data_IF_169933124987
#
_entry.id   IF_169933124987
#
_cell.length_a   1.000
_cell.length_b   1.000
_cell.length_c   1.000
_cell.angle_alpha   90.00
_cell.angle_beta   90.00
_cell.angle_gamma   90.00
#
_symmetry.space_group_name_H-M   'P 1'
#
loop_
_entity.id
_entity.type
_entity.pdbx_description
1 polymer ?
#
# COMPACT_ATOMS: atom_id res chain seq x y z
N UNK A 1 -11.48 24.53 2.17
CA UNK A 1 -10.88 23.45 2.41
C UNK A 1 -11.26 23.26 0.66
N UNK A 2 -12.65 22.96 -0.06
CA UNK A 2 -12.76 22.02 -1.25
C UNK A 2 -12.14 23.14 -2.22
N UNK A 3 -12.15 25.05 -1.96
CA UNK A 3 -11.64 25.59 -2.83
C UNK A 3 -10.26 25.53 -3.32
N UNK A 4 -9.14 24.99 -1.97
CA UNK A 4 -7.84 24.73 -2.31
C UNK A 4 -7.36 23.92 -2.61
N UNK A 5 -8.47 22.29 -2.47
CA UNK A 5 -7.92 21.08 -3.07
C UNK A 5 -8.07 21.28 -4.48
N UNK A 6 -9.35 22.36 -4.85
CA UNK A 6 -9.29 22.75 -6.00
C UNK A 6 -8.48 23.38 -6.71
N UNK A 7 -7.93 24.27 -6.23
CA UNK A 7 -6.70 25.21 -6.82
C UNK A 7 -5.35 24.63 -6.73
N UNK A 8 -5.03 23.97 -6.08
CA UNK A 8 -4.05 22.46 -5.95
C UNK A 8 -4.21 21.12 -7.19
N UNK A 9 -5.48 21.24 -8.03
CA UNK A 9 -5.57 20.18 -8.49
C UNK A 9 -5.99 21.21 -10.46
N UNK A 10 -5.90 22.18 -10.24
CA UNK A 10 -6.07 23.10 -11.68
C UNK A 10 -4.44 23.34 -11.77
N UNK A 11 -3.49 23.89 -10.91
CA UNK A 11 -2.22 23.87 -10.76
C UNK A 11 -1.66 22.89 -11.18
N UNK A 12 -1.56 21.77 -11.32
CA UNK A 12 -1.50 20.39 -11.80
C UNK A 12 -1.91 20.06 -12.78
N UNK A 13 -2.66 21.30 -13.57
CA UNK A 13 -3.69 20.79 -14.99
C UNK A 13 -4.59 19.42 -15.30
N UNK A 14 -5.14 19.27 -13.64
CA UNK A 14 -6.31 18.37 -13.60
C UNK A 14 -7.56 18.87 -13.53
N UNK A 15 -8.22 17.78 -14.14
CA UNK A 15 -9.95 18.24 -14.95
C UNK A 15 -10.53 18.35 -14.06
N UNK A 16 -12.17 18.81 -14.67
CA UNK A 16 -13.45 18.64 -13.29
C UNK A 16 -13.37 17.53 -12.90
N UNK A 17 -13.70 16.48 -13.33
CA UNK A 17 -13.92 15.43 -12.84
C UNK A 17 -12.45 14.66 -11.74
N UNK A 18 -11.78 14.88 -11.52
CA UNK A 18 -10.34 14.43 -10.87
C UNK A 18 -10.47 15.40 -9.70
N UNK A 19 -10.79 16.69 -9.61
CA UNK A 19 -10.86 17.22 -9.22
C UNK A 19 -12.01 17.66 -8.41
N UNK A 20 -13.51 17.73 -8.48
CA UNK A 20 -14.66 17.55 -8.29
C UNK A 20 -14.53 15.60 -7.41
N UNK A 21 -13.74 15.20 -7.82
CA UNK A 21 -13.43 13.65 -6.82
C UNK A 21 -12.41 13.44 -5.52
N UNK A 22 -11.46 14.56 -5.85
CA UNK A 22 -10.23 14.71 -4.71
C UNK A 22 -11.08 15.76 -3.98
N UNK A 23 -12.30 16.65 -4.03
CA UNK A 23 -13.01 17.32 -3.27
C UNK A 23 -13.52 16.38 -2.32
N UNK A 24 -14.33 15.62 -2.55
CA UNK A 24 -14.46 14.40 -1.96
C UNK A 24 -13.73 13.47 -1.36
N UNK A 25 -12.92 12.87 -1.65
CA UNK A 25 -11.98 12.20 -1.06
C UNK A 25 -11.49 12.94 0.12
N UNK A 26 -10.67 13.82 0.12
CA UNK A 26 -9.69 14.70 0.67
C UNK A 26 -10.46 14.88 2.38
N UNK A 27 -11.78 15.19 2.27
CA UNK A 27 -12.16 15.69 3.54
C UNK A 27 -12.93 14.25 4.55
N UNK A 28 -13.01 12.99 3.36
CA UNK A 28 -13.15 11.92 4.04
C UNK A 28 -11.61 11.08 4.52
N UNK A 29 -10.83 11.58 4.11
CA UNK A 29 -9.30 11.11 4.78
C UNK A 29 -9.27 12.10 5.32
N UNK A 30 -9.36 12.68 5.96
CA UNK A 30 -9.33 13.84 6.91
C UNK A 30 -10.30 13.41 7.97
N UNK A 31 -11.51 13.21 7.97
CA UNK A 31 -12.35 12.29 8.59
C UNK A 31 -11.66 11.05 9.32
N UNK A 32 -11.03 10.41 8.69
CA UNK A 32 -10.87 8.97 8.66
C UNK A 32 -9.71 8.84 9.56
N UNK A 33 -8.59 9.82 9.39
CA UNK A 33 -7.16 9.49 9.64
C UNK A 33 -7.14 10.62 10.94
N UNK A 34 -7.78 11.67 11.41
CA UNK A 34 -7.53 12.71 12.16
C UNK A 34 -7.38 14.18 11.74
N UNK A 35 -8.16 15.06 12.18
CA UNK A 35 -7.68 16.38 11.95
C UNK A 35 -6.11 17.24 11.91
N UNK A 36 -5.31 16.46 13.19
CA UNK A 36 -4.25 16.39 12.99
C UNK A 36 -3.41 16.50 12.02
N UNK A 37 -3.86 15.58 11.25
CA UNK A 37 -3.05 14.89 9.94
C UNK A 37 -3.43 15.99 8.54
N UNK A 38 -4.46 16.83 8.55
CA UNK A 38 -4.64 17.57 7.46
C UNK A 38 -3.65 18.01 6.98
N UNK A 39 -2.78 18.79 7.45
CA UNK A 39 -1.19 19.66 6.84
C UNK A 39 -0.91 18.18 6.02
N UNK A 40 -0.45 17.43 6.32
CA UNK A 40 0.33 16.67 5.87
C UNK A 40 -0.68 15.67 4.76
N UNK A 41 -1.74 15.60 4.91
CA UNK A 41 -2.74 15.28 3.48
C UNK A 41 -2.53 16.11 2.61
N UNK A 42 -2.85 17.32 3.15
CA UNK A 42 -2.48 18.71 1.80
C UNK A 42 -1.70 18.30 1.15
N UNK A 43 -0.52 18.74 1.82
CA UNK A 43 1.14 18.17 1.66
C UNK A 43 1.33 17.31 0.42
N UNK A 44 0.75 16.55 0.95
CA UNK A 44 0.87 14.71 -0.01
C UNK A 44 0.17 14.96 -1.13
N UNK A 45 -0.84 15.80 -1.08
CA UNK A 45 -1.79 16.08 -2.27
C UNK A 45 -1.23 17.01 -3.35
N UNK A 46 -0.45 18.26 -2.72
CA UNK A 46 0.32 19.13 -3.47
C UNK A 46 1.34 18.22 -4.10
N UNK A 47 2.13 17.56 -3.85
CA UNK A 47 3.62 17.14 -3.98
C UNK A 47 3.21 15.75 -5.03
N UNK A 48 2.16 15.22 -4.78
CA UNK A 48 1.67 13.86 -5.42
C UNK A 48 1.36 14.10 -6.98
N UNK A 49 1.79 13.57 -8.30
CA UNK A 49 1.31 13.52 -9.34
C UNK A 49 0.55 12.37 -9.73
N UNK A 50 -1.10 12.63 -10.00
CA UNK A 50 -1.94 11.69 -9.94
C UNK A 50 -1.92 11.56 -11.54
N UNK A 51 -2.03 9.99 -12.24
CA UNK A 51 -2.24 10.31 -13.51
C UNK A 51 -3.41 9.08 -14.30
N UNK A 52 -4.34 9.09 -14.95
CA UNK A 52 -5.17 8.04 -15.45
C UNK A 52 -4.78 7.74 -16.92
N UNK A 53 -4.02 6.68 -17.14
CA UNK A 53 -3.75 5.44 -18.07
C UNK A 53 -4.99 6.29 -19.38
N UNK A 54 -4.59 5.72 -20.54
CA UNK A 54 -5.55 6.03 -21.93
C UNK A 54 -5.74 4.76 -22.03
N UNK A 55 -7.08 4.36 -22.59
CA UNK A 55 -7.40 3.20 -22.76
C UNK A 55 -6.77 2.09 -23.33
N UNK A 56 -5.50 2.28 -24.22
CA UNK A 56 -4.45 1.73 -24.49
C UNK A 56 -3.23 1.41 -23.71
N UNK A 57 -3.37 2.03 -22.95
CA UNK A 57 -2.04 2.22 -22.10
C UNK A 57 -2.89 1.26 -20.47
N UNK A 58 -1.97 0.31 -19.74
CA UNK A 58 -1.58 -0.35 -18.70
C UNK A 58 -0.65 0.70 -17.53
N UNK A 59 -1.45 0.73 -16.47
CA UNK A 59 -0.23 1.49 -15.13
C UNK A 59 0.66 1.05 -15.44
N UNK A 60 1.53 -0.36 -15.95
CA UNK A 60 2.44 -0.61 -15.75
C UNK A 60 3.51 -0.10 -16.89
N UNK A 61 3.03 0.66 -17.84
CA UNK A 61 3.68 0.99 -19.27
C UNK A 61 3.51 2.34 -19.04
N UNK A 62 2.67 2.91 -18.07
CA UNK A 62 2.68 4.50 -17.46
C UNK A 62 3.96 5.07 -16.77
N UNK A 63 4.05 3.85 -15.69
CA UNK A 63 5.15 3.86 -14.69
C UNK A 63 6.68 3.51 -15.17
N UNK A 64 6.87 2.91 -16.11
CA UNK A 64 8.43 2.50 -16.57
C UNK A 64 8.68 4.08 -16.92
N UNK A 65 8.08 4.11 -18.06
CA UNK A 65 7.98 5.79 -18.37
C UNK A 65 8.31 6.78 -17.50
N UNK A 66 7.98 7.01 -16.82
CA UNK A 66 7.88 8.08 -15.26
C UNK A 66 9.59 7.71 -14.77
N UNK A 67 9.50 6.45 -14.35
CA UNK A 67 10.91 5.62 -13.34
C UNK A 67 12.25 5.24 -14.72
N UNK A 68 11.91 5.58 -16.02
CA UNK A 68 13.05 5.06 -16.46
C UNK A 68 13.90 3.95 -16.31
N UNK A 69 12.89 3.35 -15.97
CA UNK A 69 13.48 1.56 -15.86
C UNK A 69 14.04 0.96 -17.08
N UNK A 70 15.22 0.97 -17.75
CA UNK A 70 15.54 -0.31 -18.41
C UNK A 70 14.73 -1.76 -18.00
N UNK A 71 14.06 -2.52 -18.80
CA UNK A 71 13.42 -3.50 -18.15
C UNK A 71 14.48 -4.55 -17.95
N UNK A 72 14.41 -4.49 -16.60
CA UNK A 72 15.31 -5.57 -15.87
C UNK A 72 14.58 -6.37 -15.48
N UNK A 73 14.25 -7.86 -15.91
CA UNK A 73 13.03 -9.12 -15.34
C UNK A 73 12.73 -9.42 -13.92
N UNK A 74 14.17 -8.74 -13.05
CA UNK A 74 14.45 -9.33 -12.04
C UNK A 74 13.56 -8.63 -10.72
N UNK A 75 12.66 -7.83 -10.81
CA UNK A 75 11.74 -7.11 -10.59
C UNK A 75 10.65 -8.18 -10.07
N UNK A 76 10.60 -8.72 -9.05
CA UNK A 76 8.89 -9.85 -8.80
C UNK A 76 7.90 -8.79 -8.32
N UNK A 77 6.92 -8.94 -8.81
CA UNK A 77 5.86 -8.17 -9.02
C UNK A 77 5.32 -7.42 -10.52
N UNK A 78 6.41 -7.65 -11.21
CA UNK A 78 5.93 -7.14 -12.60
C UNK A 78 4.92 -7.35 -13.72
N UNK A 79 4.20 -8.96 -13.37
CA UNK A 79 3.45 -8.78 -13.58
C UNK A 79 1.92 -9.11 -13.30
N UNK A 80 2.11 -8.67 -11.42
CA UNK A 80 1.16 -8.01 -10.92
C UNK A 80 0.67 -7.09 -11.39
N UNK A 81 1.51 -5.69 -11.74
CA UNK A 81 1.59 -4.56 -11.69
C UNK A 81 0.45 -4.28 -13.33
N UNK A 82 0.56 -5.03 -13.94
CA UNK A 82 -0.29 -5.10 -15.62
C UNK A 82 -1.64 -5.44 -15.51
N UNK A 83 -2.25 -5.80 -14.08
CA UNK A 83 -3.29 -5.97 -13.60
C UNK A 83 -4.23 -5.00 -12.74
N UNK A 84 -3.03 -4.36 -12.27
CA UNK A 84 -3.55 -3.29 -10.91
C UNK A 84 -3.98 -2.17 -11.86
N UNK A 85 -5.31 -2.46 -10.61
CA UNK A 85 -6.34 -1.02 -10.90
C UNK A 85 -5.82 0.32 -10.43
N UNK A 86 -4.80 0.16 -9.82
CA UNK A 86 -4.07 1.53 -9.89
C UNK A 86 -2.72 1.10 -8.96
N UNK A 87 -1.66 2.01 -8.71
CA UNK A 87 -0.40 2.03 -8.20
C UNK A 87 0.53 3.22 -7.61
N UNK A 88 0.63 3.27 -6.70
CA UNK A 88 1.86 4.61 -5.82
C UNK A 88 3.02 4.07 -5.98
N UNK A 89 3.61 4.71 -6.25
CA UNK A 89 5.24 5.00 -6.25
C UNK A 89 5.94 6.22 -5.81
N UNK A 90 6.87 6.22 -5.11
CA UNK A 90 7.34 6.94 -4.61
C UNK A 90 8.83 6.87 -5.71
N UNK A 91 9.28 7.43 -6.63
CA UNK A 91 10.65 7.21 -7.48
C UNK A 91 11.91 8.34 -7.06
N UNK A 92 12.91 7.41 -6.25
CA UNK A 92 13.87 8.29 -5.81
C UNK A 92 14.77 8.97 -7.34
N UNK A 93 15.04 9.76 -6.90
CA UNK A 93 16.27 10.24 -8.10
C UNK A 93 17.48 10.42 -7.37
N UNK A 94 18.12 9.45 -7.38
CA UNK A 94 19.65 9.02 -7.15
C UNK A 94 20.83 9.38 -7.86
N UNK A 95 21.93 10.21 -7.28
CA UNK A 95 23.04 10.14 -7.68
C UNK A 95 24.22 9.84 -6.73
N UNK A 96 25.38 9.44 -7.38
CA UNK A 96 26.21 8.83 -7.45
C UNK A 96 27.83 9.86 -7.30
N UNK A 97 28.33 10.42 -6.13
CA UNK A 97 29.62 11.25 -6.54
C UNK A 97 30.80 10.84 -5.59
N UNK A 98 31.92 10.68 -6.17
CA UNK A 98 32.93 9.74 -5.44
C UNK A 98 32.61 8.98 -4.88
N UNK A 99 31.96 8.14 -5.14
CA UNK A 99 31.64 6.91 -4.69
C UNK A 99 30.61 6.91 -3.51
N UNK A 100 29.66 7.90 -3.08
CA UNK A 100 28.50 8.32 -2.02
C UNK A 100 27.46 8.52 -2.96
N UNK A 101 26.55 7.37 -2.65
CA UNK A 101 25.11 7.77 -2.62
C UNK A 101 24.10 8.85 -2.53
N UNK A 102 23.66 9.37 -2.74
CA UNK A 102 22.57 10.60 -2.38
C UNK A 102 21.11 10.57 -3.02
N UNK A 103 20.19 10.77 -2.61
CA UNK A 103 18.71 11.41 -2.69
C UNK A 103 19.05 12.58 -3.55
N UNK A 104 18.61 13.11 -4.49
CA UNK A 104 18.11 14.30 -5.37
C UNK A 104 17.17 14.86 -5.38
N UNK A 105 16.08 13.66 -5.33
CA UNK A 105 14.76 14.16 -5.42
C UNK A 105 13.57 13.21 -5.15
N UNK A 106 12.48 12.96 -4.76
CA UNK A 106 11.41 12.42 -4.39
C UNK A 106 10.56 12.54 -5.31
N UNK A 107 10.21 11.97 -6.07
CA UNK A 107 8.96 12.38 -7.32
C UNK A 107 7.92 10.64 -6.76
N UNK A 108 6.50 11.51 -6.44
CA UNK A 108 5.46 10.79 -6.38
C UNK A 108 4.57 11.11 -6.88
N UNK A 109 4.02 9.67 -7.51
CA UNK A 109 2.87 9.20 -8.63
C UNK A 109 1.94 8.37 -8.08
N UNK A 110 0.71 8.77 -8.07
CA UNK A 110 -0.76 7.74 -8.32
C UNK A 110 -0.51 7.61 -9.58
N UNK A 111 -0.67 5.98 -10.22
CA UNK A 111 -1.18 5.86 -11.75
C UNK A 111 -2.41 5.01 -11.72
N UNK A 112 -3.92 5.22 -12.08
CA UNK A 112 -4.75 4.50 -12.39
C UNK A 112 -5.15 4.37 -13.41
N UNK A 113 -5.08 2.97 -13.84
CA UNK A 113 -5.98 2.40 -15.17
C UNK A 113 -7.56 3.32 -15.52
N UNK A 114 -7.22 3.02 -16.61
CA UNK A 114 -8.22 3.49 -17.62
C UNK A 114 -10.13 3.12 -16.72
N UNK A 115 -10.41 4.58 -16.62
CA UNK A 115 -11.81 4.47 -16.15
C UNK A 115 -12.52 5.94 -15.79
N UNK A 116 -13.75 5.78 -15.22
CA UNK A 116 -14.58 6.92 -15.20
C UNK A 116 -13.89 7.26 -13.22
N UNK A 117 -13.13 8.62 -13.08
CA UNK A 117 -12.62 8.54 -12.03
C UNK A 117 -14.05 8.88 -10.72
N UNK A 118 -15.60 9.43 -11.50
CA UNK A 118 -16.33 9.34 -10.33
C UNK A 118 -16.83 7.91 -10.26
N UNK A 119 -16.69 6.81 -10.72
CA UNK A 119 -17.06 5.78 -10.44
C UNK A 119 -16.28 5.29 -8.67
N UNK A 120 -17.12 4.41 -8.03
CA UNK A 120 -17.02 3.99 -7.04
C UNK A 120 -15.73 3.02 -6.74
N UNK A 121 -15.20 2.13 -8.39
CA UNK A 121 -14.09 1.37 -8.06
C UNK A 121 -12.97 2.60 -8.21
N UNK A 122 -13.25 3.86 -9.01
CA UNK A 122 -11.83 4.39 -9.13
C UNK A 122 -11.66 5.23 -8.11
N UNK A 123 -12.97 5.60 -7.29
CA UNK A 123 -12.88 6.24 -6.16
C UNK A 123 -11.76 5.43 -5.73
N UNK A 124 -12.75 4.19 -5.07
CA UNK A 124 -11.86 3.21 -3.83
C UNK A 124 -10.19 3.31 -4.34
N UNK A 125 -9.82 2.72 -5.73
CA UNK A 125 -8.73 2.92 -5.97
C UNK A 125 -7.86 3.88 -5.66
N UNK A 126 -8.29 5.11 -5.99
CA UNK A 126 -7.63 6.42 -5.82
C UNK A 126 -7.18 6.47 -4.13
N UNK A 127 -8.71 6.61 -3.30
CA UNK A 127 -8.49 6.46 -1.76
C UNK A 127 -7.32 5.48 -1.46
N UNK A 128 -7.12 3.99 -1.79
CA UNK A 128 -6.12 3.11 -1.72
C UNK A 128 -4.68 3.54 -1.87
N UNK A 129 -4.49 3.65 -2.97
CA UNK A 129 -3.06 4.27 -3.87
C UNK A 129 -2.79 5.80 -2.87
N UNK A 130 -3.62 6.85 -2.43
CA UNK A 130 -3.59 7.90 -1.96
C UNK A 130 -2.91 7.58 -0.20
N UNK A 131 -3.65 6.33 0.07
CA UNK A 131 -3.44 5.66 1.50
C UNK A 131 -2.33 5.93 1.84
N UNK A 132 -1.48 5.15 0.75
CA UNK A 132 -0.03 4.72 0.35
C UNK A 132 0.77 6.01 0.08
N UNK A 133 0.64 6.90 -0.65
CA UNK A 133 0.90 7.86 -0.93
C UNK A 133 1.35 8.37 0.61
N UNK A 134 0.32 8.55 1.15
CA UNK A 134 0.28 9.61 2.35
C UNK A 134 1.27 8.94 3.43
N UNK A 135 0.83 7.58 3.59
CA UNK A 135 2.23 6.73 4.37
C UNK A 135 3.19 6.52 3.95
N UNK A 136 3.60 6.83 2.98
CA UNK A 136 5.20 7.33 2.43
C UNK A 136 5.90 7.98 2.59
N UNK A 137 5.65 9.13 3.29
CA UNK A 137 5.46 10.79 3.21
C UNK A 137 6.94 10.63 5.00
N UNK A 138 7.25 11.99 5.22
CA UNK A 138 8.49 11.82 5.83
C UNK A 138 9.45 11.03 6.22
N UNK A 139 10.63 11.09 6.08
CA UNK A 139 11.61 10.17 6.60
C UNK A 139 11.54 8.82 6.59
N UNK A 140 10.46 8.80 5.61
CA UNK A 140 10.47 7.30 4.58
C UNK A 140 11.77 6.97 3.86
N UNK A 141 12.52 7.38 3.05
CA UNK A 141 13.60 7.07 2.31
C UNK A 141 14.42 7.78 3.01
N UNK A 142 15.63 7.00 3.04
CA UNK A 142 17.26 7.28 3.30
C UNK A 142 18.19 6.72 2.60
N UNK A 143 19.23 6.69 2.59
CA UNK A 143 20.19 5.72 2.04
C UNK A 143 21.86 5.72 2.81
N UNK A 144 21.79 4.46 3.34
CA UNK A 144 23.38 4.12 4.02
C UNK A 144 24.22 3.01 3.78
N UNK A 145 25.21 4.04 2.91
CA UNK A 145 25.97 3.24 2.03
C UNK A 145 25.35 2.68 0.82
N UNK A 146 25.46 2.13 0.23
CA UNK A 146 25.28 1.11 -0.57
C UNK A 146 23.41 0.56 -0.61
N UNK A 147 22.83 1.02 0.83
CA UNK A 147 21.39 0.44 0.57
C UNK A 147 20.37 1.88 0.72
N UNK A 148 20.01 1.64 -0.14
CA UNK A 148 18.63 2.60 0.02
C UNK A 148 17.51 1.70 0.90
N UNK A 149 16.55 2.67 1.60
CA UNK A 149 15.44 1.90 2.43
C UNK A 149 14.76 3.00 1.92
N UNK A 150 13.28 2.41 1.28
CA UNK A 150 11.83 3.03 1.76
C UNK A 150 10.79 2.37 2.48
N UNK A 151 10.23 3.75 3.02
CA UNK A 151 8.98 2.55 4.02
C UNK A 151 7.67 3.32 2.93
N UNK A 152 6.66 2.07 2.80
CA UNK A 152 5.00 2.65 3.27
C UNK A 152 3.88 2.38 4.28
N UNK A 153 4.13 2.67 5.15
CA UNK A 153 3.25 2.19 6.65
C UNK A 153 4.26 1.37 7.13
N UNK A 154 3.71 0.13 7.17
CA UNK A 154 4.43 -1.40 8.00
C UNK A 154 5.49 -1.59 6.76
N UNK A 155 4.86 -1.05 5.06
CA UNK A 155 5.57 -1.93 4.05
C UNK A 155 7.22 -1.19 4.21
N UNK A 156 8.65 -2.12 4.46
CA UNK A 156 9.64 -1.38 4.09
C UNK A 156 10.38 -2.17 2.95
N UNK A 157 10.89 -1.56 2.51
CA UNK A 157 11.63 -1.98 1.15
C UNK A 157 13.41 -1.65 1.40
N UNK A 158 14.24 -2.56 1.16
CA UNK A 158 15.96 -2.50 0.75
C UNK A 158 16.32 -3.06 -0.03
N UNK A 159 16.73 -2.00 -0.81
CA UNK A 159 17.45 -1.85 -2.00
C UNK A 159 18.89 -1.66 -2.32
N UNK A 160 19.65 -2.32 -2.98
CA UNK A 160 21.04 -2.40 -3.01
C UNK A 160 21.33 -1.43 -4.40
N UNK A 161 22.13 -0.33 -4.25
CA UNK A 161 22.19 0.82 -5.18
C UNK A 161 23.57 0.20 -6.21
N UNK A 162 24.15 0.44 -6.94
CA UNK A 162 25.51 -0.25 -7.87
C UNK A 162 25.19 1.30 -9.39
N UNK A 163 26.26 1.15 -9.80
CA UNK A 163 26.26 1.41 -10.81
C UNK A 163 26.68 0.79 -12.12
N UNK A 164 26.04 1.01 -13.03
CA UNK A 164 25.98 0.22 -14.85
C UNK A 164 27.24 0.63 -15.07
N UNK A 165 27.12 0.22 -15.99
CA UNK A 165 28.68 0.21 -17.21
C UNK A 165 28.54 1.33 -17.52
N UNK A 166 27.83 1.99 -17.69
CA UNK A 166 27.32 3.81 -18.22
C UNK A 166 27.24 5.07 -16.89
N UNK A 167 27.74 4.62 -15.74
CA UNK A 167 27.78 5.23 -14.26
C UNK A 167 26.54 5.46 -13.77
N UNK A 168 25.21 5.25 -14.44
CA UNK A 168 24.02 4.95 -13.98
C UNK A 168 23.86 4.44 -12.46
N UNK A 169 22.89 5.27 -11.78
CA UNK A 169 22.75 4.65 -10.54
C UNK A 169 21.42 3.14 -10.96
N UNK A 170 21.74 1.83 -10.33
CA UNK A 170 20.69 0.60 -10.59
C UNK A 170 20.62 0.42 -9.12
N UNK A 171 18.75 -0.15 -8.76
CA UNK A 171 18.34 -0.53 -7.83
C UNK A 171 18.28 -1.78 -7.81
N UNK A 172 18.45 -2.48 -7.07
CA UNK A 172 18.40 -4.04 -6.71
C UNK A 172 17.71 -4.73 -5.50
N UNK A 173 16.54 -4.89 -5.75
CA UNK A 173 15.95 -5.42 -4.69
C UNK A 173 16.26 -6.20 -3.40
N UNK A 174 16.57 -6.55 -2.47
CA UNK A 174 17.21 -7.26 -1.60
C UNK A 174 16.24 -7.88 -0.55
N UNK A 175 15.35 -7.03 -0.29
CA UNK A 175 14.12 -7.48 0.42
C UNK A 175 13.07 -6.47 0.81
N UNK A 176 11.49 -6.92 0.96
CA UNK A 176 10.50 -6.44 1.01
C UNK A 176 9.77 -7.36 2.49
N UNK A 177 9.18 -6.54 3.28
CA UNK A 177 8.37 -6.97 4.46
C UNK A 177 7.03 -6.25 4.61
N UNK A 178 6.30 -7.06 5.43
CA UNK A 178 5.31 -6.67 5.82
C UNK A 178 4.18 -5.87 4.71
N UNK A 179 4.18 -6.39 3.89
CA UNK A 179 3.17 -6.12 2.37
C UNK A 179 2.20 -6.16 3.14
N UNK A 180 2.12 -7.89 3.33
CA UNK A 180 0.27 -7.76 3.60
C UNK A 180 0.09 -7.32 5.12
N UNK A 181 0.59 -7.20 5.72
CA UNK A 181 -0.36 -6.32 7.03
C UNK A 181 -0.40 -4.81 6.55
N UNK A 182 0.38 -4.32 5.88
CA UNK A 182 -0.13 -2.50 4.89
C UNK A 182 -1.46 -2.96 4.43
N UNK A 183 -1.27 -4.18 3.81
CA UNK A 183 -2.21 -3.97 2.50
C UNK A 183 -3.55 -4.40 3.25
N UNK A 184 -3.67 -4.92 4.49
CA UNK A 184 -4.95 -5.22 4.75
C UNK A 184 -5.38 -4.24 5.82
N UNK A 185 -4.30 -3.76 6.70
CA UNK A 185 -4.54 -2.25 6.75
C UNK A 185 -5.13 -1.31 5.93
N UNK A 186 -4.50 -1.07 4.66
CA UNK A 186 -5.04 -0.05 3.69
C UNK A 186 -6.03 -0.38 3.13
N UNK A 187 -6.57 -1.73 2.89
CA UNK A 187 -7.77 -2.21 2.38
C UNK A 187 -9.47 -1.75 3.60
N UNK A 188 -9.19 -1.91 5.23
CA UNK A 188 -9.54 -1.22 5.93
C UNK A 188 -9.75 -0.33 5.62
N UNK A 189 -8.83 0.82 5.58
CA UNK A 189 -9.10 2.25 5.79
C UNK A 189 -9.74 2.73 4.12
N UNK A 190 -9.37 2.18 3.20
CA UNK A 190 -9.80 2.67 2.42
C UNK A 190 -11.70 1.96 2.00
N UNK A 191 -12.03 0.99 2.36
CA UNK A 191 -13.39 0.94 2.54
C UNK A 191 -14.23 1.61 3.80
N UNK A 192 -13.90 2.27 5.10
CA UNK A 192 -13.97 3.16 5.44
C UNK A 192 -14.51 4.45 4.90
N UNK A 193 -13.14 4.94 4.44
CA UNK A 193 -13.73 6.53 3.93
C UNK A 193 -14.28 6.25 2.23
N UNK A 194 -14.36 4.98 1.57
CA UNK A 194 -15.01 4.84 0.27
C UNK A 194 -16.57 5.36 1.02
N UNK A 195 -16.88 4.31 1.86
CA UNK A 195 -18.37 4.13 3.17
C UNK A 195 -18.61 5.72 3.15
N UNK A 196 -17.60 6.28 3.95
CA UNK A 196 -17.68 7.56 4.30
C UNK A 196 -18.45 8.75 2.78
N UNK A 197 -17.94 8.49 1.78
CA UNK A 197 -17.83 9.28 0.52
C UNK A 197 -19.25 8.81 -0.16
N UNK A 198 -19.34 7.63 -0.25
CA UNK A 198 -20.72 7.45 -1.34
C UNK A 198 -22.13 6.56 -0.26
N UNK A 199 -21.92 7.10 0.95
CA UNK A 199 -22.57 6.52 1.88
C UNK A 199 -23.63 5.09 2.19
N UNK A 200 -22.84 4.31 1.56
CA UNK A 200 -22.96 2.88 1.17
C UNK A 200 -22.44 1.73 2.15
N UNK A 201 -22.64 0.76 2.65
CA UNK A 201 -22.03 -0.21 3.29
C UNK A 201 -20.15 -0.89 3.06
N UNK A 202 -19.93 -0.60 4.16
CA UNK A 202 -18.49 -1.25 3.86
C UNK A 202 -18.35 -2.18 3.59
N UNK A 203 -17.41 -2.27 1.96
CA UNK A 203 -17.24 -4.29 1.40
C UNK A 203 -15.40 -3.70 1.41
N UNK A 204 -15.13 -4.87 1.08
CA UNK A 204 -13.66 -5.42 1.06
C UNK A 204 -13.69 -5.92 -0.20
N UNK A 205 -13.16 -5.29 -1.25
CA UNK A 205 -13.03 -5.80 -2.46
C UNK A 205 -11.97 -6.44 -3.20
N UNK A 206 -10.88 -5.57 -2.68
CA UNK A 206 -9.16 -5.84 -2.51
C UNK A 206 -8.85 -6.72 -1.37
N UNK A 207 -7.11 -7.48 -1.48
CA UNK A 207 -7.30 -8.18 -0.18
C UNK A 207 -7.96 -8.22 1.10
N UNK A 208 -8.98 -9.55 1.36
CA UNK A 208 -10.09 -9.64 1.65
C UNK A 208 -9.61 -10.29 3.03
N UNK A 209 -8.90 -11.00 2.91
CA UNK A 209 -7.94 -11.87 4.04
C UNK A 209 -7.38 -11.25 4.91
N UNK A 210 -6.43 -9.99 4.61
CA UNK A 210 -5.73 -9.31 5.27
C UNK A 210 -6.35 -8.62 5.91
N UNK A 211 -7.72 -7.59 5.46
CA UNK A 211 -8.76 -6.13 5.69
C UNK A 211 -9.20 -7.32 6.87
N UNK A 212 -9.96 -8.25 6.38
CA UNK A 212 -10.68 -9.05 7.73
C UNK A 212 -10.27 -9.03 9.14
N UNK A 213 -8.71 -9.71 8.67
CA UNK A 213 -7.33 -10.13 9.98
C UNK A 213 -7.16 -8.41 10.50
N UNK A 214 -6.92 -7.60 9.58
CA UNK A 214 -6.91 -6.23 10.14
C UNK A 214 -7.88 -5.51 11.42
N UNK A 215 -9.31 -5.67 10.36
CA UNK A 215 -10.44 -5.23 11.32
C UNK A 215 -10.51 -5.98 12.81
N UNK A 216 -10.23 -7.12 12.43
CA UNK A 216 -10.13 -8.34 13.51
C UNK A 216 -9.32 -7.25 15.07
N UNK A 217 -8.02 -7.12 14.34
CA UNK A 217 -6.70 -6.65 14.89
C UNK A 217 -6.97 -5.21 15.99
N UNK A 218 -7.93 -3.98 15.07
CA UNK A 218 -8.14 -2.92 15.23
C UNK A 218 -9.25 -2.81 15.95
N UNK A 219 -10.14 -3.85 16.14
CA UNK A 219 -11.25 -3.96 17.50
C UNK A 219 -10.76 -4.94 18.59
N UNK A 220 -10.27 -5.60 18.51
CA UNK A 220 -9.83 -6.32 19.28
C UNK A 220 -8.68 -5.73 20.44
N UNK A 221 -7.85 -4.90 19.93
CA UNK A 221 -6.70 -4.64 20.37
C UNK A 221 -7.38 -3.64 20.77
N UNK A 222 -8.12 -2.78 20.19
CA UNK A 222 -7.94 -1.65 20.20
C UNK A 222 -7.19 -0.02 20.00
N UNK A 223 -6.30 -0.50 19.41
CA UNK A 223 -5.44 0.31 19.03
C UNK A 223 -4.94 0.81 17.72
N UNK A 224 -6.31 1.41 17.48
CA UNK A 224 -6.75 1.97 15.84
C UNK A 224 -5.88 3.13 15.73
N UNK A 225 -6.00 4.55 17.08
CA UNK A 225 -5.14 5.45 16.35
C UNK A 225 -3.69 5.24 16.34
N UNK A 226 -3.03 4.82 17.50
CA UNK A 226 -1.69 4.14 17.48
C UNK A 226 -1.09 3.47 16.33
N UNK A 227 -2.16 2.60 15.63
CA UNK A 227 -1.75 2.03 14.18
C UNK A 227 -1.67 3.15 13.25
N UNK A 228 -2.57 3.99 12.98
CA UNK A 228 -2.60 5.11 12.33
C UNK A 228 -1.48 5.96 12.29
N UNK A 229 -1.20 6.45 13.65
CA UNK A 229 0.04 7.10 13.74
C UNK A 229 1.39 6.57 13.28
N UNK A 230 1.67 5.14 13.95
CA UNK A 230 2.73 4.39 13.60
C UNK A 230 2.94 4.29 11.50
N UNK A 231 1.55 4.11 10.70
CA UNK A 231 1.49 3.89 9.84
C UNK A 231 2.20 5.87 9.18
N UNK A 232 1.86 6.27 9.54
CA UNK A 232 1.57 8.11 9.36
C UNK A 232 3.29 8.32 9.78
N UNK A 233 4.09 7.79 10.67
CA UNK A 233 4.74 8.88 11.27
C UNK A 233 6.21 7.88 11.21
N UNK A 234 6.20 6.72 10.97
CA UNK A 234 6.40 5.58 11.05
C UNK A 234 6.90 4.89 12.64
N UNK A 235 6.65 5.78 12.81
CA UNK A 235 7.11 4.42 14.39
C UNK A 235 6.45 3.18 14.88
N UNK A 236 6.87 2.58 14.13
CA UNK A 236 6.59 1.09 14.04
C UNK A 236 7.13 0.35 15.23
N UNK A 237 7.90 0.65 15.68
CA UNK A 237 8.85 -0.07 17.05
C UNK A 237 7.38 0.38 18.39
N UNK A 238 6.74 1.31 18.59
CA UNK A 238 6.22 1.53 19.40
C UNK A 238 4.88 0.88 19.31
N UNK A 239 4.58 0.87 18.12
CA UNK A 239 2.90 -0.20 17.70
C UNK A 239 3.47 -1.79 17.51
N UNK A 240 4.40 -1.62 17.26
CA UNK A 240 4.90 -3.66 17.49
C UNK A 240 5.32 -3.59 19.14
N UNK A 241 5.67 -3.40 20.27
CA UNK A 241 5.71 -3.08 21.15
C UNK A 241 4.25 -3.33 21.92
N UNK A 242 3.40 -2.41 21.20
CA UNK A 242 2.10 -2.56 21.35
C UNK A 242 1.04 -3.88 21.15
N UNK A 243 1.09 -4.60 20.15
CA UNK A 243 0.74 -5.46 20.02
C UNK A 243 1.04 -6.74 20.29
N UNK A 244 2.80 -6.86 20.51
CA UNK A 244 3.17 -7.90 21.39
C UNK A 244 2.94 -8.02 22.82
N UNK A 245 2.33 -6.72 23.73
CA UNK A 245 2.22 -6.80 25.15
C UNK A 245 3.62 -7.29 25.57
N UNK A 246 3.33 -8.21 26.31
CA UNK A 246 3.95 -8.86 27.75
C UNK A 246 4.37 -9.91 27.29
N UNK A 247 4.53 -10.16 25.89
CA UNK A 247 4.41 -11.90 25.51
C UNK A 247 6.25 -11.54 25.00
N UNK A 248 7.00 -12.71 25.13
CA UNK A 248 8.38 -12.44 24.86
C UNK A 248 8.32 -13.38 23.43
N UNK A 249 7.59 -13.63 22.62
CA UNK A 249 7.13 -13.73 21.18
C UNK A 249 6.96 -12.51 20.26
N UNK A 250 7.70 -12.76 19.44
CA UNK A 250 7.44 -11.25 18.27
C UNK A 250 6.20 -12.25 17.60
N UNK A 251 4.80 -11.58 18.18
CA UNK A 251 3.83 -11.84 17.38
C UNK A 251 3.27 -10.98 16.32
N UNK A 252 4.05 -9.51 15.84
CA UNK A 252 3.74 -8.67 14.92
C UNK A 252 4.38 -9.32 13.92
N UNK A 253 5.92 -9.66 14.06
CA UNK A 253 6.22 -10.47 13.20
C UNK A 253 5.58 -11.59 12.54
N UNK A 254 5.38 -12.28 13.85
CA UNK A 254 4.60 -13.44 13.15
C UNK A 254 3.50 -12.90 12.46
N UNK A 255 2.60 -12.26 12.89
CA UNK A 255 1.51 -11.52 12.17
C UNK A 255 1.82 -11.38 10.68
N UNK A 256 2.66 -10.27 10.61
CA UNK A 256 2.91 -9.95 9.36
C UNK A 256 3.38 -10.73 8.17
N UNK A 257 4.89 -12.08 8.42
CA UNK A 257 4.78 -12.62 7.96
C UNK A 257 3.58 -14.21 7.40
N UNK A 258 2.70 -14.31 8.69
CA UNK A 258 1.15 -14.84 7.93
C UNK A 258 0.69 -13.88 7.12
N UNK A 259 0.45 -12.47 7.05
CA UNK A 259 -0.23 -11.92 6.42
C UNK A 259 0.38 -12.08 4.63
N UNK A 260 1.65 -11.81 4.98
CA UNK A 260 2.30 -11.91 3.81
C UNK A 260 1.66 -13.08 2.94
N UNK A 261 2.05 -14.03 3.62
CA UNK A 261 1.41 -15.74 3.05
C UNK A 261 0.01 -15.70 2.70
N UNK A 262 -0.85 -15.17 3.16
CA UNK A 262 -2.46 -14.82 2.65
C UNK A 262 -2.57 -13.90 1.30
N UNK A 263 -1.63 -12.96 1.25
CA UNK A 263 -1.36 -11.90 0.20
C UNK A 263 -0.97 -12.71 -1.25
N UNK A 264 0.40 -13.43 -1.05
CA UNK A 264 0.56 -14.34 -2.11
C UNK A 264 -0.47 -15.48 -2.48
N UNK A 265 -1.00 -15.73 -1.75
CA UNK A 265 -2.78 -17.14 -1.97
C UNK A 265 -3.26 -15.86 -2.49
N UNK A 266 -3.55 -15.11 -2.26
CA UNK A 266 -4.72 -13.97 -2.95
C UNK A 266 -4.24 -13.52 -4.32
N UNK A 267 -2.95 -13.29 -4.77
CA UNK A 267 -2.62 -13.02 -5.71
C UNK A 267 -2.92 -14.46 -6.73
N UNK A 268 -1.99 -15.88 -5.94
CA UNK A 268 -2.21 -16.72 -7.18
C UNK A 268 -3.64 -17.01 -6.94
N UNK A 269 -4.32 -16.90 -6.37
CA UNK A 269 -6.00 -17.32 -6.95
C UNK A 269 -6.34 -16.15 -7.66
N UNK A 270 -6.07 -14.97 -7.74
CA UNK A 270 -6.13 -14.16 -8.62
C UNK A 270 -6.21 -14.45 -10.18
N UNK A 271 -4.63 -14.54 -10.03
CA UNK A 271 -3.94 -14.80 -11.52
C UNK A 271 -4.42 -15.94 -12.49
N UNK A 272 -5.00 -17.14 -11.56
CA UNK A 272 -5.11 -18.29 -12.05
C UNK A 272 -6.87 -18.02 -12.72
N UNK A 273 -7.67 -17.72 -11.80
CA UNK A 273 -8.86 -17.06 -12.22
C UNK A 273 -8.80 -16.84 -13.54
N UNK A 274 -8.10 -15.17 -13.78
CA UNK A 274 -7.66 -14.35 -15.24
C UNK A 274 -7.09 -15.59 -16.21
N UNK A 275 -6.20 -15.79 -15.88
CA UNK A 275 -5.32 -16.96 -17.08
C UNK A 275 -6.16 -17.85 -17.74
N UNK A 276 -6.98 -18.66 -16.71
CA UNK A 276 -6.89 -19.79 -16.89
C UNK A 276 -9.10 -19.96 -17.11
N UNK A 277 -9.71 -19.01 -16.76
CA UNK A 277 -10.77 -19.53 -16.68
C UNK A 277 -11.37 -20.48 -15.08
N UNK A 278 -12.55 -20.40 -15.02
CA UNK A 278 -12.97 -21.46 -14.15
C UNK A 278 -13.41 -22.85 -14.62
N UNK A 279 -13.65 -23.18 -15.76
CA UNK A 279 -14.28 -24.15 -16.51
C UNK A 279 -13.48 -25.59 -16.97
N UNK A 280 -11.91 -25.33 -16.46
CA UNK A 280 -11.63 -27.10 -16.39
C UNK A 280 -11.63 -27.22 -15.08
N UNK A 281 -11.96 -28.63 -15.17
CA UNK A 281 -12.05 -29.56 -13.69
C UNK A 281 -10.73 -29.32 -12.60
N UNK A 282 -9.76 -29.34 -13.50
CA UNK A 282 -8.16 -29.33 -12.99
C UNK A 282 -7.99 -27.75 -12.27
N UNK A 283 -8.72 -26.87 -12.99
CA UNK A 283 -8.84 -25.22 -12.61
C UNK A 283 -9.30 -25.33 -11.39
N UNK A 284 -10.35 -26.27 -11.48
CA UNK A 284 -11.56 -25.92 -9.85
C UNK A 284 -11.02 -26.47 -8.80
N UNK A 285 -9.65 -27.62 -9.31
CA UNK A 285 -9.42 -28.38 -7.99
C UNK A 285 -8.49 -27.54 -7.47
N UNK A 286 -7.49 -26.83 -8.47
CA UNK A 286 -6.61 -25.93 -8.32
C UNK A 286 -7.03 -24.55 -7.31
N UNK A 287 -8.13 -24.33 -7.80
CA UNK A 287 -8.82 -23.15 -7.11
C UNK A 287 -9.05 -23.28 -5.66
N UNK A 288 -9.71 -24.45 -5.27
CA UNK A 288 -9.89 -25.02 -4.11
C UNK A 288 -9.03 -25.27 -2.87
N UNK A 289 -8.10 -25.80 -3.88
CA UNK A 289 -6.44 -25.86 -2.93
C UNK A 289 -6.10 -24.56 -2.51
N UNK A 290 -5.83 -23.83 -3.22
CA UNK A 290 -5.47 -22.53 -2.92
C UNK A 290 -6.78 -21.67 -1.74
N UNK A 291 -7.96 -21.75 -1.88
CA UNK A 291 -8.79 -21.32 -1.12
C UNK A 291 -8.47 -22.02 0.50
N UNK A 292 -8.35 -23.40 0.65
CA UNK A 292 -8.07 -24.16 1.53
C UNK A 292 -6.45 -23.87 2.35
N UNK A 293 -5.72 -22.91 1.62
CA UNK A 293 -4.22 -22.73 1.97
C UNK A 293 -4.63 -21.44 2.36
N UNK A 294 -5.02 -20.62 1.90
CA UNK A 294 -5.46 -19.23 2.42
C UNK A 294 -6.34 -19.40 3.46
N UNK A 295 -7.77 -20.58 3.84
CA UNK A 295 -8.26 -20.56 5.09
C UNK A 295 -7.71 -20.47 6.06
N UNK A 296 -6.75 -21.51 6.07
CA UNK A 296 -5.54 -22.11 7.03
C UNK A 296 -4.82 -21.25 7.63
N UNK A 297 -4.12 -20.07 6.45
CA UNK A 297 -3.47 -18.85 6.77
C UNK A 297 -3.83 -17.73 7.84
N UNK A 298 -5.51 -17.79 7.41
CA UNK A 298 -6.03 -16.88 8.27
C UNK A 298 -6.34 -17.34 9.30
N UNK A 299 -6.47 -18.75 9.47
CA UNK A 299 -7.13 -19.16 11.12
C UNK A 299 -5.60 -19.07 11.62
N UNK A 300 -4.89 -19.32 11.19
CA UNK A 300 -2.97 -19.38 12.32
C UNK A 300 -3.46 -17.31 12.62
N UNK A 301 -3.55 -16.55 11.76
CA UNK A 301 -3.44 -14.55 12.02
C UNK A 301 -4.82 -14.87 13.29
N UNK A 302 -5.50 -15.08 13.06
CA UNK A 302 -6.45 -15.62 14.28
C UNK A 302 -5.98 -15.44 15.43
N UNK A 303 -5.44 -17.19 15.63
CA UNK A 303 -4.84 -17.51 16.75
C UNK A 303 -3.71 -16.65 17.46
N UNK A 304 -3.08 -15.61 16.25
CA UNK A 304 -2.10 -14.50 16.47
C UNK A 304 -2.71 -13.47 17.13
N UNK A 305 -3.69 -13.41 16.81
CA UNK A 305 -4.24 -12.00 17.86
C UNK A 305 -4.85 -12.95 19.38
N UNK A 306 -5.43 -13.73 19.21
CA UNK A 306 -5.53 -14.13 20.08
C UNK A 306 -4.08 -14.09 21.72
N UNK A 307 -3.59 -14.74 21.14
CA UNK A 307 -1.80 -14.64 21.97
C UNK A 307 -1.53 -13.40 21.89
N UNK A 308 -1.89 -12.52 20.99
CA UNK A 308 -1.47 -10.82 22.14
C UNK A 308 -2.76 -10.40 22.73
N UNK A 309 -3.90 -10.87 22.54
CA UNK A 309 -5.26 -10.25 23.76
C UNK A 309 -4.65 -11.01 25.17
N UNK A 310 -4.53 -11.91 24.99
CA UNK A 310 -3.72 -12.93 26.48
C UNK A 310 -2.40 -12.05 26.83
N UNK A 311 -1.41 -11.89 25.90
CA UNK A 311 -0.34 -11.11 26.51
C UNK A 311 -0.66 -9.69 27.35
N UNK A 312 -1.81 -9.23 27.16
CA UNK A 312 -2.13 -8.21 27.37
C UNK A 312 -2.63 -7.83 28.92
N UNK A 313 -4.18 -9.35 29.17
CA UNK A 313 -4.69 -9.59 30.14
C UNK A 313 -3.76 -9.94 31.39
N UNK A 314 -2.42 -10.50 30.92
CA UNK A 314 -1.96 -11.25 31.62
C UNK A 314 -0.87 -9.98 33.02
N UNK A 315 -0.94 -8.63 32.33
CA UNK A 315 -0.13 -7.57 32.73
C UNK A 315 -1.17 -6.77 33.89
N UNK A 316 -1.95 -7.19 34.34
CA UNK A 316 -2.73 -6.73 35.62
C UNK A 316 -2.87 -8.05 36.67
#
# INVERSE_FOLDING_TARGET
>A
MNELIREIGKSKGYDDKLCNTLEKIIPAMIMHYGEEYRDLILKVLEETTITICKSNENVYEVLNKLETIEEDESIVGIQDVKIAAGVSSTIPRISCKDGEFSIDKLERHIVLAFGDIESKAQIRTLVHEFSHALKSYENSHYIKGDIYYSRSGFIEIFERLSLDENGKVVRTLISEKNVGMEEGFNSLDDSIITSIITGEDRKFESYRGPAVIAEEADCLLGYRNERIKAQLTGDIDTYKNIYNGSSSEDLFGEQSKNLDEVVKEEYRLFRNILLYGSDKEEDKKLLEEIQNERAKLVHVCRNNIDKAIESKVNVK
#
